data_IF_802471472758
#
_entry.id   IF_802471472758
#
_cell.length_a   1.000
_cell.length_b   1.000
_cell.length_c   1.000
_cell.angle_alpha   90.00
_cell.angle_beta   90.00
_cell.angle_gamma   90.00
#
_symmetry.space_group_name_H-M   'P 1'
#
loop_
_entity.id
_entity.type
_entity.pdbx_description
1 polymer ?
#
# COMPACT_ATOMS: atom_id res chain seq x y z
N UNK A 1 1.25 12.61 10.51
CA UNK A 1 2.32 11.68 10.63
C UNK A 1 2.23 11.03 12.21
N UNK A 2 2.49 10.23 12.56
CA UNK A 2 3.04 9.57 13.75
C UNK A 2 3.81 8.35 13.65
N UNK A 3 4.72 8.44 14.47
CA UNK A 3 5.78 7.99 15.05
C UNK A 3 6.16 7.03 16.87
N UNK A 4 6.33 5.74 16.61
CA UNK A 4 6.72 5.49 17.66
C UNK A 4 8.00 4.35 17.91
N UNK A 5 8.79 4.60 18.92
CA UNK A 5 10.30 4.28 19.25
C UNK A 5 11.73 5.46 18.84
N UNK A 6 12.85 4.74 18.93
CA UNK A 6 13.48 5.18 18.32
C UNK A 6 14.84 4.24 17.64
N UNK A 7 15.32 4.16 17.28
CA UNK A 7 16.68 3.66 16.12
C UNK A 7 16.86 3.55 14.89
N UNK A 8 17.06 2.28 13.90
CA UNK A 8 16.54 1.99 12.88
C UNK A 8 15.33 2.39 12.45
N UNK A 9 15.03 3.13 11.39
CA UNK A 9 13.83 3.65 10.64
C UNK A 9 13.64 2.32 9.84
N UNK A 10 12.00 2.42 10.16
CA UNK A 10 11.08 1.62 9.76
C UNK A 10 9.76 2.66 8.48
N UNK A 11 9.79 2.92 7.46
CA UNK A 11 8.57 3.92 7.04
C UNK A 11 7.54 2.97 6.55
N UNK A 12 6.08 3.16 6.72
CA UNK A 12 4.82 2.45 6.27
C UNK A 12 4.18 3.40 5.43
N UNK A 13 4.01 2.91 4.34
CA UNK A 13 3.64 3.76 3.32
C UNK A 13 1.89 3.44 3.07
N UNK A 14 0.91 4.43 2.65
CA UNK A 14 -0.48 3.76 2.86
C UNK A 14 -0.96 3.49 1.92
N UNK A 15 -1.89 2.28 1.46
CA UNK A 15 -2.74 2.06 0.42
C UNK A 15 -3.30 3.64 -0.07
N UNK A 16 -4.48 3.38 -1.36
CA UNK A 16 -5.30 4.33 -2.12
C UNK A 16 -6.43 4.29 -1.01
N UNK A 17 -6.98 3.72 -0.53
CA UNK A 17 -8.14 3.79 -0.08
C UNK A 17 -7.95 3.93 1.88
N UNK A 18 -6.94 3.71 2.10
CA UNK A 18 -6.28 4.27 3.35
C UNK A 18 -5.46 5.49 3.64
N UNK A 19 -5.29 5.54 4.99
CA UNK A 19 -4.62 6.75 5.20
C UNK A 19 -3.29 6.02 6.72
N UNK A 20 -2.58 6.85 7.22
CA UNK A 20 -1.23 6.34 7.94
C UNK A 20 -2.07 5.22 9.26
N UNK A 21 -3.48 5.30 9.53
CA UNK A 21 -4.02 4.70 10.60
C UNK A 21 -3.97 3.09 10.16
N UNK A 22 -4.12 2.61 9.39
CA UNK A 22 -3.70 1.55 8.57
C UNK A 22 -2.87 0.56 9.13
N UNK A 23 -1.58 1.29 9.35
CA UNK A 23 -0.92 0.86 9.92
C UNK A 23 -0.34 0.90 11.48
N UNK A 24 -1.32 1.22 12.15
CA UNK A 24 -1.38 1.31 13.73
C UNK A 24 -1.07 0.09 14.52
N UNK A 25 -1.52 -1.26 14.07
CA UNK A 25 -0.70 -2.59 14.86
C UNK A 25 1.05 -2.56 14.38
N UNK A 26 1.12 -2.82 13.21
CA UNK A 26 2.61 -2.21 12.68
C UNK A 26 3.64 -1.22 13.51
N UNK A 27 2.95 -0.26 13.78
CA UNK A 27 3.50 1.29 14.30
C UNK A 27 3.76 0.63 16.09
N UNK A 28 2.85 0.14 16.77
CA UNK A 28 2.69 -0.72 17.38
C UNK A 28 3.49 -1.73 18.03
N UNK A 29 3.87 -2.24 16.92
CA UNK A 29 5.19 -3.87 16.91
C UNK A 29 6.75 -3.13 16.95
N UNK A 30 6.49 -2.48 15.53
CA UNK A 30 8.15 -2.41 15.20
C UNK A 30 8.15 -1.32 16.54
N UNK A 31 7.38 -0.18 16.90
CA UNK A 31 7.92 1.01 17.35
C UNK A 31 8.47 0.58 19.04
N UNK A 32 8.57 -1.27 19.62
CA UNK A 32 8.76 -1.65 20.87
C UNK A 32 10.75 -1.02 20.58
N UNK A 33 11.47 -1.67 18.92
CA UNK A 33 12.76 -2.05 18.80
C UNK A 33 13.33 -0.87 17.76
N UNK A 34 12.22 -0.43 16.87
CA UNK A 34 12.70 0.40 16.03
C UNK A 34 12.04 1.81 15.97
N UNK A 35 12.48 2.98 15.66
CA UNK A 35 11.76 4.02 14.76
C UNK A 35 10.89 3.70 13.71
N UNK A 36 9.67 3.31 14.62
CA UNK A 36 8.63 2.93 13.15
C UNK A 36 7.54 4.30 12.93
N UNK A 37 6.84 4.55 11.57
CA UNK A 37 6.95 5.80 10.75
C UNK A 37 5.82 5.78 10.05
N UNK A 38 4.65 6.24 10.33
CA UNK A 38 3.33 6.53 9.08
C UNK A 38 3.18 8.09 8.82
N UNK A 39 3.16 8.03 7.49
CA UNK A 39 2.17 9.88 7.43
C UNK A 39 1.59 9.74 6.47
N UNK A 40 0.11 10.16 6.19
CA UNK A 40 -0.66 10.37 5.50
C UNK A 40 -0.34 11.39 4.04
N UNK A 41 0.21 10.74 2.80
CA UNK A 41 -0.09 11.50 1.88
C UNK A 41 -0.70 12.74 1.18
N UNK A 42 -0.60 13.69 0.64
CA UNK A 42 -1.37 14.30 -0.45
C UNK A 42 -2.75 14.03 -0.18
N UNK A 43 -3.64 14.41 -0.14
CA UNK A 43 -5.58 14.00 -0.51
C UNK A 43 -5.97 12.60 0.87
N UNK A 44 -4.87 12.42 1.80
CA UNK A 44 -5.01 11.49 2.14
C UNK A 44 -5.20 11.97 4.09
N UNK A 45 -5.83 10.91 4.72
CA UNK A 45 -6.30 11.22 5.97
C UNK A 45 -6.52 13.13 6.53
N UNK A 46 -5.66 13.54 7.62
CA UNK A 46 -5.19 14.77 7.73
C UNK A 46 -4.67 15.30 7.22
N UNK A 47 -4.10 15.25 5.82
CA UNK A 47 -2.70 15.96 4.97
C UNK A 47 -3.87 16.31 3.54
N UNK A 48 -4.39 17.69 3.97
CA UNK A 48 -4.82 18.57 2.66
C UNK A 48 -3.30 19.17 1.42
N UNK A 49 -4.10 18.95 0.54
CA UNK A 49 -3.31 20.02 -0.29
C UNK A 49 -3.91 20.80 -1.82
N UNK A 50 -3.36 21.57 -1.85
CA UNK A 50 -3.88 22.53 -3.10
C UNK A 50 -3.59 21.49 -4.40
N UNK A 51 -4.23 21.86 -5.20
CA UNK A 51 -4.21 21.08 -6.31
C UNK A 51 -3.30 21.46 -7.26
N UNK A 52 -1.70 21.58 -7.24
CA UNK A 52 -0.28 21.68 -7.96
C UNK A 52 0.36 20.75 -8.19
N UNK A 53 1.31 21.45 -8.95
CA UNK A 53 1.87 20.28 -9.13
C UNK A 53 2.90 19.33 -8.10
N UNK A 54 2.97 18.43 -8.17
CA UNK A 54 3.47 17.31 -7.25
C UNK A 54 4.18 16.14 -7.53
N UNK A 55 4.69 15.71 -6.53
CA UNK A 55 5.21 14.22 -6.80
C UNK A 55 6.16 13.79 -5.25
N UNK A 56 4.65 12.23 -5.39
CA UNK A 56 4.65 11.61 -3.92
C UNK A 56 6.49 11.43 -3.85
N UNK A 57 6.65 10.74 -4.24
CA UNK A 57 8.84 10.59 -4.66
C UNK A 57 9.35 11.50 -4.54
N UNK A 58 9.36 13.00 -4.35
CA UNK A 58 9.76 13.77 -3.70
C UNK A 58 9.34 14.39 -1.80
N UNK A 59 7.76 14.26 -2.16
CA UNK A 59 7.41 14.52 -0.54
C UNK A 59 8.13 13.93 0.20
N UNK A 60 7.95 12.01 -0.35
CA UNK A 60 8.96 10.70 0.51
C UNK A 60 9.91 11.14 1.11
N UNK A 61 11.41 12.13 -0.14
CA UNK A 61 12.59 12.06 0.17
C UNK A 61 12.19 13.40 1.14
N UNK A 62 11.49 14.09 1.34
CA UNK A 62 11.50 15.37 1.86
C UNK A 62 11.08 14.86 3.58
N UNK A 63 9.76 14.64 3.79
CA UNK A 63 9.77 13.61 5.07
C UNK A 63 11.34 13.00 5.40
N UNK A 64 11.37 12.10 4.77
CA UNK A 64 13.10 11.56 5.44
C UNK A 64 14.18 12.17 6.04
N UNK A 65 13.92 13.09 4.38
CA UNK A 65 15.43 13.87 5.08
C UNK A 65 15.05 15.18 6.46
N UNK A 66 14.06 15.53 6.68
CA UNK A 66 13.31 16.29 7.76
C UNK A 66 13.40 15.25 9.21
N UNK A 67 13.52 14.10 8.88
CA UNK A 67 13.50 13.44 10.30
C UNK A 67 14.83 12.73 10.43
N UNK A 68 15.66 13.34 9.28
CA UNK A 68 17.63 13.13 9.39
C UNK A 68 17.23 10.98 9.27
N UNK A 69 16.32 10.54 8.83
CA UNK A 69 16.06 9.24 8.53
C UNK A 69 16.90 8.36 6.93
N UNK A 70 18.07 7.81 7.67
CA UNK A 70 19.05 8.00 6.59
C UNK A 70 18.60 6.19 6.29
N UNK A 71 18.39 5.58 5.36
CA UNK A 71 18.53 4.35 4.81
C UNK A 71 17.31 3.46 5.59
N UNK A 72 16.11 4.04 5.66
CA UNK A 72 15.28 3.57 6.09
C UNK A 72 14.83 1.65 5.62
N UNK A 73 14.08 1.11 6.03
CA UNK A 73 13.41 -0.08 5.58
C UNK A 73 11.86 0.63 4.99
N UNK A 74 11.93 0.44 3.55
CA UNK A 74 10.20 0.86 3.21
C UNK A 74 8.95 -0.08 3.57
N UNK A 75 8.28 0.03 3.92
CA UNK A 75 6.90 -0.97 4.29
C UNK A 75 6.06 0.04 3.11
N UNK A 76 5.10 -0.95 1.93
CA UNK A 76 4.33 -0.30 0.89
C UNK A 76 3.09 -0.83 0.99
N UNK A 77 2.19 -0.81 1.13
CA UNK A 77 0.36 -1.30 0.43
C UNK A 77 -0.13 -0.80 -0.61
N UNK A 78 0.05 -1.41 -1.89
CA UNK A 78 -1.12 -1.13 -2.97
C UNK A 78 -0.07 0.09 -3.31
N UNK A 79 -0.57 1.46 -3.29
CA UNK A 79 -0.08 2.60 -3.72
C UNK A 79 1.28 3.23 -3.20
N UNK A 80 1.25 2.89 -1.63
CA UNK A 80 2.04 3.08 -0.93
C UNK A 80 3.21 1.79 -1.56
N UNK A 81 2.91 1.11 -2.01
CA UNK A 81 4.35 0.07 -2.43
C UNK A 81 5.10 0.30 -4.03
N UNK A 82 3.61 0.96 -4.55
CA UNK A 82 4.12 1.59 -5.74
C UNK A 82 5.33 2.78 -5.43
N UNK A 83 4.99 3.85 -4.58
CA UNK A 83 6.05 4.65 -3.95
C UNK A 83 7.36 4.17 -3.72
N UNK A 84 6.84 3.21 -2.85
CA UNK A 84 8.33 2.32 -1.91
C UNK A 84 8.98 2.21 -3.06
N UNK A 85 9.06 1.15 -4.38
CA UNK A 85 9.39 0.99 -5.75
C UNK A 85 9.91 1.99 -6.60
N UNK A 86 9.15 3.64 -6.57
CA UNK A 86 10.00 4.23 -7.50
C UNK A 86 10.78 5.11 -6.45
N UNK A 87 10.73 5.27 -5.74
CA UNK A 87 11.66 5.84 -4.51
C UNK A 87 12.86 5.38 -4.48
N UNK A 88 12.70 3.94 -4.28
CA UNK A 88 14.01 2.95 -4.46
C UNK A 88 14.52 3.46 -5.58
N UNK A 89 13.98 2.98 -7.13
CA UNK A 89 14.63 3.17 -8.01
C UNK A 89 15.21 4.64 -8.13
N UNK A 90 14.60 5.84 -8.00
CA UNK A 90 15.34 6.74 -7.81
C UNK A 90 16.20 7.40 -6.87
N UNK A 91 16.32 6.90 -5.67
CA UNK A 91 17.14 6.97 -4.92
C UNK A 91 17.82 5.68 -3.91
N UNK A 92 18.52 4.52 -5.21
CA UNK A 92 18.62 3.36 -4.02
C UNK A 92 19.79 2.99 -3.25
N UNK A 93 20.64 4.28 -2.62
CA UNK A 93 21.39 4.82 -1.88
C UNK A 93 20.74 4.91 -0.64
N UNK A 94 19.34 5.64 -0.55
CA UNK A 94 18.63 5.91 0.48
C UNK A 94 17.42 4.71 0.97
N UNK A 95 17.57 3.58 0.97
CA UNK A 95 16.86 2.37 1.54
C UNK A 95 17.82 1.08 2.04
N UNK A 96 17.48 0.65 2.40
CA UNK A 96 17.96 -0.36 3.17
C UNK A 96 17.58 -1.70 2.96
N UNK A 97 16.27 -1.83 3.10
CA UNK A 97 15.23 -2.87 2.27
C UNK A 97 14.09 -2.56 2.15
N UNK A 98 12.67 -3.24 1.07
CA UNK A 98 11.46 -2.98 0.81
C UNK A 98 10.83 -3.85 1.23
N UNK A 99 9.61 -3.88 2.19
CA UNK A 99 8.56 -4.94 2.11
C UNK A 99 7.34 -4.23 1.11
N UNK A 100 6.80 -4.96 0.51
CA UNK A 100 5.83 -4.71 -0.93
C UNK A 100 4.45 -5.12 -0.43
N UNK A 101 3.54 -5.12 0.11
CA UNK A 101 1.73 -5.35 0.47
C UNK A 101 1.49 -5.11 -0.78
N UNK A 102 0.65 -6.32 -1.37
CA UNK A 102 -0.11 -5.93 -2.91
C UNK A 102 0.09 -4.79 -3.83
N UNK A 103 1.30 -4.80 -3.96
CA UNK A 103 1.92 -3.40 -4.65
C UNK A 103 0.80 -2.80 -6.07
N UNK A 104 0.94 -1.92 -6.36
CA UNK A 104 0.85 -1.47 -7.67
C UNK A 104 2.37 -0.78 -8.31
N UNK A 105 1.88 -0.96 -9.15
CA UNK A 105 3.71 -0.44 -10.07
C UNK A 105 3.49 0.68 -11.07
N UNK A 106 4.04 2.20 -11.19
CA UNK A 106 4.29 2.52 -12.21
C UNK A 106 4.45 1.68 -13.68
N UNK A 107 3.84 2.15 -14.33
CA UNK A 107 4.06 1.57 -16.19
C UNK A 107 3.64 0.23 -16.07
N UNK A 108 2.62 -0.59 -15.04
CA UNK A 108 1.73 -1.81 -15.00
C UNK A 108 0.53 -1.65 -15.46
N UNK A 109 0.41 -2.78 -16.81
CA UNK A 109 -1.07 -2.77 -17.12
C UNK A 109 -1.79 -3.22 -16.52
N UNK A 110 -3.28 -2.55 -16.50
CA UNK A 110 -4.55 -3.43 -15.97
C UNK A 110 -5.22 -4.21 -17.36
N UNK A 111 -5.91 -5.17 -16.42
CA UNK A 111 -6.28 -6.33 -16.90
C UNK A 111 -7.42 -5.69 -18.18
N UNK A 112 -7.76 -6.46 -19.42
CA UNK A 112 -8.87 -5.61 -20.09
C UNK A 112 -10.34 -6.92 -19.79
N UNK A 113 -10.41 -7.65 -18.85
CA UNK A 113 -11.22 -8.56 -18.73
C UNK A 113 -11.14 -9.11 -17.07
N UNK A 114 -12.53 -9.17 -16.74
CA UNK A 114 -12.21 -9.78 -15.06
C UNK A 114 -13.33 -11.10 -15.40
N UNK A 115 -13.19 -12.26 -14.37
CA UNK A 115 -14.35 -12.74 -14.03
C UNK A 115 -15.59 -12.59 -14.05
N UNK A 116 -16.77 -13.11 -14.18
CA UNK A 116 -17.99 -12.24 -13.88
C UNK A 116 -18.67 -12.12 -12.74
N UNK A 117 -18.01 -12.58 -11.95
CA UNK A 117 -17.99 -11.79 -9.99
C UNK A 117 -17.36 -10.83 -10.24
N UNK A 118 -15.90 -10.71 -10.47
CA UNK A 118 -15.33 -9.35 -10.48
C UNK A 118 -16.25 -8.22 -11.31
N UNK A 119 -16.27 -8.73 -12.84
CA UNK A 119 -17.20 -7.48 -13.03
C UNK A 119 -18.54 -7.22 -12.32
N UNK A 120 -19.12 -8.18 -11.89
CA UNK A 120 -20.31 -7.86 -11.17
C UNK A 120 -19.98 -6.66 -10.03
N UNK A 121 -19.04 -6.74 -9.23
CA UNK A 121 -18.47 -6.25 -8.17
C UNK A 121 -18.33 -4.68 -8.74
N UNK A 122 -17.29 -4.65 -9.83
CA UNK A 122 -17.16 -3.56 -10.71
C UNK A 122 -18.47 -2.48 -10.83
N UNK A 123 -19.67 -3.25 -11.85
CA UNK A 123 -20.27 -2.89 -11.47
C UNK A 123 -21.50 -1.76 -10.75
N UNK A 124 -21.32 -2.77 -9.95
CA UNK A 124 -21.74 -1.62 -8.60
C UNK A 124 -21.03 -0.27 -8.29
N UNK A 125 -19.76 -0.74 -8.40
CA UNK A 125 -18.73 0.70 -8.09
C UNK A 125 -19.24 1.92 -9.27
N UNK A 126 -19.55 1.34 -10.18
CA UNK A 126 -19.70 2.04 -11.57
C UNK A 126 -20.95 2.65 -11.15
N UNK A 127 -22.03 2.30 -11.04
CA UNK A 127 -23.26 2.24 -10.94
C UNK A 127 -23.19 3.42 -9.18
N UNK A 128 -22.71 3.05 -8.30
CA UNK A 128 -22.48 4.01 -7.51
C UNK A 128 -21.83 5.49 -7.45
N UNK A 129 -20.68 5.38 -8.03
CA UNK A 129 -20.15 6.52 -9.09
C UNK A 129 -20.64 7.75 -10.48
N UNK A 130 -21.74 6.61 -10.65
CA UNK A 130 -22.54 7.79 -12.18
C UNK A 130 -23.81 8.25 -11.02
N UNK A 131 -24.04 7.86 -9.63
CA UNK A 131 -24.92 8.42 -8.90
C UNK A 131 -24.57 9.74 -7.87
N UNK A 132 -23.33 9.55 -8.05
CA UNK A 132 -22.31 10.16 -6.93
C UNK A 132 -22.39 10.12 -5.70
N UNK A 133 -22.59 8.81 -4.91
CA UNK A 133 -23.26 8.09 -4.25
C UNK A 133 -21.79 7.99 -3.07
N UNK A 134 -21.71 8.50 -2.43
CA UNK A 134 -20.12 8.39 -1.53
C UNK A 134 -20.16 6.96 -0.73
N UNK A 135 -21.27 7.19 -0.23
CA UNK A 135 -21.45 6.19 0.86
C UNK A 135 -21.84 4.71 -0.04
N UNK A 136 -22.21 4.58 -1.22
CA UNK A 136 -22.35 3.56 -2.13
C UNK A 136 -21.45 2.95 -2.65
N UNK A 137 -20.23 4.14 -3.27
CA UNK A 137 -19.03 4.24 -3.73
C UNK A 137 -17.72 3.68 -2.28
N UNK A 138 -17.56 3.78 -1.21
CA UNK A 138 -17.10 3.64 0.02
C UNK A 138 -17.84 2.03 0.04
N UNK A 139 -18.63 1.53 0.15
CA UNK A 139 -19.05 0.36 0.60
C UNK A 139 -18.78 -0.58 -0.67
N UNK A 140 -18.65 -0.69 -2.05
CA UNK A 140 -18.18 -0.87 -3.29
C UNK A 140 -17.03 -1.35 -3.30
N UNK A 141 -16.14 -0.22 -2.81
CA UNK A 141 -14.66 -0.11 -2.19
C UNK A 141 -14.31 -1.30 -1.67
N UNK A 142 -15.26 -0.98 -0.34
CA UNK A 142 -15.10 -2.61 0.82
C UNK A 142 -14.98 -3.28 0.40
N UNK A 143 -15.57 -3.86 -0.65
CA UNK A 143 -15.98 -5.14 -1.28
C UNK A 143 -14.69 -5.59 -1.67
N UNK A 144 -14.48 -4.67 -2.87
CA UNK A 144 -13.64 -5.00 -3.70
C UNK A 144 -12.15 -5.51 -3.05
N UNK A 145 -11.69 -4.43 -2.04
CA UNK A 145 -10.71 -4.13 -1.29
C UNK A 145 -10.20 -5.00 0.01
N UNK A 146 -11.17 -4.77 0.74
CA UNK A 146 -11.66 -5.52 1.96
C UNK A 146 -11.53 -6.92 1.95
N UNK A 147 -12.63 -6.76 1.66
CA UNK A 147 -13.46 -8.33 1.45
C UNK A 147 -12.80 -9.20 0.24
N UNK A 148 -11.98 -8.90 -0.47
CA UNK A 148 -11.67 -9.56 -2.04
C UNK A 148 -12.93 -9.52 -2.96
N UNK A 149 -12.33 -9.33 -4.05
CA UNK A 149 -13.11 -8.58 -5.05
C UNK A 149 -14.09 -9.92 -5.77
N UNK A 150 -13.56 -11.58 -5.91
CA UNK A 150 -14.48 -12.48 -5.85
C UNK A 150 -15.00 -13.27 -4.59
N UNK A 151 -14.62 -12.79 -3.47
CA UNK A 151 -15.29 -12.98 -2.18
C UNK A 151 -16.95 -12.44 -1.47
N UNK A 152 -17.51 -12.85 -0.73
CA UNK A 152 -18.73 -12.54 -0.23
C UNK A 152 -18.84 -11.03 -0.06
N UNK A 153 -19.59 -10.08 -0.42
CA UNK A 153 -19.72 -9.25 0.17
C UNK A 153 -19.86 -9.10 2.07
N UNK A 154 -19.02 -8.04 2.17
CA UNK A 154 -19.18 -8.00 3.96
C UNK A 154 -18.49 -9.32 4.96
N UNK A 155 -17.92 -10.42 4.16
CA UNK A 155 -16.79 -11.15 4.28
C UNK A 155 -15.94 -10.90 5.73
N UNK A 156 -15.66 -9.46 5.84
CA UNK A 156 -14.72 -9.02 6.94
C UNK A 156 -15.75 -7.32 7.17
N UNK A 157 -15.96 -7.74 8.88
CA UNK A 157 -17.49 -6.76 9.69
C UNK A 157 -16.34 -6.85 11.02
N UNK A 158 -17.27 -5.73 11.56
CA UNK A 158 -17.12 -4.80 12.87
C UNK A 158 -16.04 -3.45 12.71
N UNK A 159 -15.37 -3.67 13.84
CA UNK A 159 -14.18 -2.67 14.01
C UNK A 159 -13.19 -2.38 12.93
N UNK A 160 -12.85 -3.32 12.08
CA UNK A 160 -11.65 -3.24 11.09
C UNK A 160 -12.45 -3.31 9.61
N UNK A 161 -13.99 -2.81 9.36
CA UNK A 161 -14.80 -2.67 8.04
C UNK A 161 -14.79 -1.00 8.58
N UNK A 162 -15.47 -0.89 9.56
CA UNK A 162 -15.89 0.46 10.42
C UNK A 162 -14.12 1.36 10.35
N UNK A 163 -13.05 0.88 10.47
CA UNK A 163 -11.69 1.85 10.18
C UNK A 163 -11.37 1.91 8.58
N UNK A 164 -11.75 0.72 8.08
CA UNK A 164 -11.75 1.04 6.35
C UNK A 164 -12.90 2.15 5.83
N UNK A 165 -14.02 1.93 6.19
CA UNK A 165 -15.05 2.57 5.94
C UNK A 165 -15.03 4.23 6.42
N UNK A 166 -14.37 4.79 7.24
CA UNK A 166 -13.68 5.66 7.96
C UNK A 166 -12.23 6.17 6.97
N UNK A 167 -11.27 5.51 6.93
CA UNK A 167 -10.27 5.91 6.19
C UNK A 167 -10.71 6.32 4.51
N UNK A 168 -11.17 5.50 4.07
CA UNK A 168 -11.74 5.90 2.76
C UNK A 168 -12.20 6.99 2.39
N UNK A 169 -13.98 6.69 3.26
CA UNK A 169 -14.64 8.21 3.52
C UNK A 169 -13.96 9.16 3.32
N UNK A 170 -13.08 9.58 4.20
CA UNK A 170 -12.25 10.72 4.27
C UNK A 170 -11.32 10.94 2.82
N UNK A 171 -10.78 9.77 2.13
CA UNK A 171 -9.95 10.20 1.39
C UNK A 171 -11.01 10.41 -0.26
N UNK A 172 -12.25 10.12 -0.57
CA UNK A 172 -13.19 10.09 -1.05
C UNK A 172 -13.77 12.08 -1.04
N UNK A 173 -13.65 12.17 0.28
CA UNK A 173 -14.18 13.39 0.78
C UNK A 173 -13.18 14.75 0.63
N UNK A 174 -11.99 14.23 -0.22
CA UNK A 174 -11.35 14.91 -0.22
C UNK A 174 -11.05 15.67 -1.84
N UNK A 175 -10.32 16.65 -2.26
CA UNK A 175 -10.30 16.66 -3.43
C UNK A 175 -9.60 16.38 -4.28
N UNK A 176 -9.94 15.82 -5.58
CA UNK A 176 -8.81 14.97 -6.63
C UNK A 176 -8.03 16.00 -6.70
N UNK A 177 -6.58 15.52 -6.75
CA UNK A 177 -5.66 16.24 -7.02
C UNK A 177 -4.59 15.65 -8.27
N UNK A 178 -5.21 16.22 -9.54
CA UNK A 178 -4.95 16.22 -10.72
C UNK A 178 -3.55 16.47 -10.94
N UNK A 179 -2.57 16.86 -10.55
CA UNK A 179 -1.31 17.74 -10.99
C UNK A 179 -0.38 16.69 -10.43
N UNK A 180 -0.50 15.31 -10.23
CA UNK A 180 0.91 14.44 -9.87
C UNK A 180 1.71 14.40 -10.87
N UNK A 181 2.77 14.88 -10.88
CA UNK A 181 3.72 14.20 -11.61
C UNK A 181 4.35 12.67 -11.50
N UNK A 182 3.94 12.09 -12.62
CA UNK A 182 3.80 10.61 -12.50
C UNK A 182 5.26 10.23 -13.14
N UNK A 183 5.55 9.31 -11.65
CA UNK A 183 7.00 8.45 -12.34
C UNK A 183 7.57 8.11 -13.55
N UNK A 184 8.50 7.61 -14.25
CA UNK A 184 8.47 6.96 -15.42
C UNK A 184 8.12 5.65 -15.14
N UNK A 185 7.69 4.43 -15.84
CA UNK A 185 7.16 3.16 -15.69
C UNK A 185 8.62 2.39 -14.81
N UNK A 186 8.30 1.95 -13.85
CA UNK A 186 9.05 1.13 -12.67
C UNK A 186 8.80 -0.24 -13.49
N UNK A 187 7.92 -0.66 -13.75
CA UNK A 187 7.84 -2.21 -14.41
C UNK A 187 8.76 -2.66 -15.29
N UNK A 188 9.61 -1.89 -16.20
CA UNK A 188 11.20 -2.15 -16.99
C UNK A 188 12.13 -2.19 -16.49
N UNK A 189 12.26 -1.59 -14.94
CA UNK A 189 13.30 -1.59 -14.23
C UNK A 189 13.24 -2.03 -12.65
N UNK A 190 12.61 -3.28 -12.67
CA UNK A 190 13.01 -3.95 -11.32
C UNK A 190 14.04 -4.80 -11.18
N UNK A 191 14.39 -5.64 -12.34
CA UNK A 191 15.81 -5.87 -12.30
C UNK A 191 16.87 -4.71 -11.50
N UNK A 192 16.84 -3.67 -11.86
CA UNK A 192 18.11 -2.44 -10.68
C UNK A 192 17.74 -2.70 -9.74
N UNK A 193 16.62 -3.17 -8.64
CA UNK A 193 16.33 -2.77 -7.59
C UNK A 193 17.48 -4.07 -6.31
N UNK A 194 18.55 -3.67 -6.28
CA UNK A 194 19.30 -4.36 -5.48
C UNK A 194 19.73 -4.55 -3.88
N UNK A 195 17.96 -3.56 -3.76
CA UNK A 195 18.14 -3.61 -1.67
C UNK A 195 17.29 -5.24 -1.35
N UNK A 196 17.32 -5.79 -0.55
CA UNK A 196 16.72 -6.29 -0.26
C UNK A 196 15.20 -6.31 -0.29
N UNK A 197 14.08 -7.13 -0.92
CA UNK A 197 13.03 -6.60 -1.41
C UNK A 197 11.84 -8.44 -0.76
N UNK A 198 10.95 -7.67 0.15
CA UNK A 198 10.14 -8.91 0.32
C UNK A 198 8.70 -8.28 -0.38
N UNK A 199 7.93 -9.60 -1.10
CA UNK A 199 6.65 -8.96 -1.56
C UNK A 199 5.49 -9.93 -0.54
N UNK A 200 4.58 -9.51 0.11
CA UNK A 200 3.78 -10.08 0.84
C UNK A 200 1.87 -9.83 -0.08
N UNK A 201 1.41 -10.62 -0.27
CA UNK A 201 -0.29 -10.69 -0.76
C UNK A 201 -1.05 -11.54 0.47
N UNK A 202 -2.40 -11.19 -0.38
CA UNK A 202 -3.56 -11.89 0.00
C UNK A 202 -4.01 -12.91 -1.31
N UNK A 203 -4.40 -14.33 -0.31
CA UNK A 203 -4.82 -15.28 -1.90
C UNK A 203 -6.42 -14.50 -2.24
N UNK A 204 -7.11 -14.15 -1.30
CA UNK A 204 -8.65 -13.84 -2.15
C UNK A 204 -8.26 -11.94 -2.77
N UNK A 205 -6.93 -11.13 -3.24
CA UNK A 205 -6.91 -10.19 -3.67
C UNK A 205 -7.33 -10.63 -5.00
N UNK A 206 -7.12 -9.65 -5.75
CA UNK A 206 -7.32 -9.78 -7.79
C UNK A 206 -6.10 -10.51 -7.88
N UNK A 207 -6.76 -11.50 -9.05
CA UNK A 207 -5.70 -12.28 -9.56
C UNK A 207 -4.70 -11.76 -10.33
N UNK A 208 -4.48 -10.34 -10.82
CA UNK A 208 -3.53 -10.22 -11.74
C UNK A 208 -2.67 -9.23 -10.65
N UNK A 209 -3.17 -8.73 -9.31
CA UNK A 209 -2.28 -8.48 -8.67
C UNK A 209 -1.62 -9.42 -7.83
N UNK A 210 -2.05 -10.89 -7.51
CA UNK A 210 -1.41 -11.91 -7.54
C UNK A 210 -0.07 -12.37 -8.10
N UNK A 211 -1.02 -12.37 -9.45
CA UNK A 211 -0.08 -12.54 -10.63
C UNK A 211 1.18 -11.41 -10.99
N UNK A 212 1.19 -10.24 -10.66
CA UNK A 212 1.93 -8.81 -10.63
C UNK A 212 2.77 -8.80 -9.55
N UNK A 213 2.43 -9.68 -7.99
CA UNK A 213 3.30 -9.93 -6.86
C UNK A 213 4.40 -11.03 -7.11
N UNK A 214 3.60 -12.09 -8.38
CA UNK A 214 4.83 -13.11 -8.59
C UNK A 214 6.06 -12.94 -9.62
N UNK A 215 5.38 -12.02 -10.30
CA UNK A 215 6.20 -11.02 -11.54
C UNK A 215 7.37 -10.64 -10.99
N UNK A 216 6.64 -9.43 -10.04
CA UNK A 216 8.17 -8.61 -8.49
C UNK A 216 8.84 -9.71 -8.23
N UNK A 217 8.34 -10.64 -7.68
CA UNK A 217 9.03 -11.59 -7.15
C UNK A 217 9.90 -11.96 -7.63
N UNK A 218 9.84 -12.68 -8.91
CA UNK A 218 10.83 -13.18 -10.22
C UNK A 218 12.17 -12.10 -11.11
N UNK A 219 11.54 -10.87 -11.14
CA UNK A 219 12.33 -9.44 -11.41
C UNK A 219 13.13 -9.01 -10.89
N UNK A 220 12.97 -8.67 -9.20
CA UNK A 220 13.99 -8.27 -8.43
C UNK A 220 14.92 -9.24 -8.13
N UNK A 221 16.39 -9.35 -8.09
CA UNK A 221 17.11 -10.02 -7.91
C UNK A 221 17.12 -10.75 -6.23
N UNK A 222 17.36 -9.87 -5.61
CA UNK A 222 17.41 -10.51 -4.06
C UNK A 222 15.83 -10.31 -3.24
N UNK A 223 14.69 -10.70 -3.91
CA UNK A 223 13.51 -10.72 -3.69
C UNK A 223 13.36 -12.24 -3.03
N UNK A 224 11.94 -12.32 -1.87
CA UNK A 224 11.77 -13.02 -1.54
C UNK A 224 9.45 -12.94 -1.82
N UNK A 225 9.33 -14.04 -1.63
CA UNK A 225 7.66 -13.98 -1.83
C UNK A 225 6.85 -14.78 -0.54
N UNK A 226 5.96 -14.10 -0.13
CA UNK A 226 4.71 -14.80 0.91
C UNK A 226 3.36 -14.34 0.38
N UNK A 227 2.83 -15.72 0.44
CA UNK A 227 1.37 -15.79 0.53
C UNK A 227 0.49 -15.30 2.09
N UNK A 228 -0.26 -14.78 2.41
CA UNK A 228 -1.41 -15.02 3.58
C UNK A 228 -2.51 -15.30 2.87
N UNK A 229 -3.00 -16.58 3.42
CA UNK A 229 -4.37 -17.49 3.28
C UNK A 229 -5.66 -16.47 3.81
N UNK A 230 -6.38 -16.79 3.36
CA UNK A 230 -7.54 -16.21 4.04
C UNK A 230 -7.64 -14.95 4.07
N UNK A 231 -6.97 -13.88 3.20
CA UNK A 231 -6.66 -12.59 3.48
C UNK A 231 -6.78 -11.99 1.76
N UNK A 232 -7.57 -10.37 2.05
CA UNK A 232 -7.41 -9.56 0.72
C UNK A 232 -6.39 -8.64 0.75
N UNK A 233 -6.50 -8.00 -0.14
CA UNK A 233 -5.42 -6.63 -0.45
C UNK A 233 -4.90 -6.44 0.41
N UNK A 234 -5.39 -5.74 1.89
CA UNK A 234 -5.05 -4.92 2.91
C UNK A 234 -4.44 -6.24 4.24
N UNK A 235 -3.63 -6.82 3.49
CA UNK A 235 -2.64 -7.89 4.69
C UNK A 235 -2.30 -7.67 5.76
N UNK A 236 -2.13 -6.26 5.99
CA UNK A 236 -1.61 -5.94 6.89
C UNK A 236 -3.06 -5.29 8.11
N UNK A 237 -3.66 -4.82 7.64
CA UNK A 237 -5.75 -4.82 8.42
C UNK A 237 -6.08 -6.15 8.53
N UNK A 238 -6.34 -7.04 7.74
CA UNK A 238 -6.79 -8.62 8.29
C UNK A 238 -5.59 -9.53 8.83
N UNK A 239 -4.58 -9.36 8.41
CA UNK A 239 -3.78 -10.65 9.19
C UNK A 239 -2.63 -9.85 9.90
N UNK A 240 -2.26 -9.00 10.55
CA UNK A 240 -1.17 -7.99 11.50
C UNK A 240 -0.34 -8.86 11.85
N UNK A 241 -1.16 -9.94 12.74
CA UNK A 241 0.25 -10.62 13.58
C UNK A 241 1.28 -11.60 12.44
N UNK A 242 0.70 -12.00 11.62
CA UNK A 242 0.85 -12.73 10.27
C UNK A 242 1.71 -12.07 9.62
N UNK A 243 1.61 -11.00 9.05
CA UNK A 243 2.15 -9.58 8.75
C UNK A 243 3.29 -9.25 9.32
N UNK A 244 3.26 -9.15 10.39
CA UNK A 244 4.36 -8.04 10.92
C UNK A 244 5.47 -9.28 11.33
N UNK A 245 5.02 -10.84 11.81
CA UNK A 245 5.82 -11.54 11.59
C UNK A 245 6.50 -11.93 10.38
N UNK A 246 6.18 -11.98 9.54
CA UNK A 246 7.00 -11.96 8.35
C UNK A 246 8.01 -10.96 8.14
N UNK A 247 7.51 -9.12 8.32
CA UNK A 247 8.06 -8.12 7.91
C UNK A 247 9.56 -8.40 8.96
N UNK A 248 9.19 -8.45 10.72
CA UNK A 248 9.92 -9.11 11.34
C UNK A 248 11.55 -9.85 11.23
N UNK A 249 10.88 -11.28 10.74
CA UNK A 249 12.02 -12.07 10.25
C UNK A 249 12.48 -11.90 8.84
N UNK A 250 11.98 -10.78 7.98
CA UNK A 250 13.08 -10.31 6.71
C UNK A 250 13.72 -9.28 7.55
N UNK A 251 13.24 -8.50 8.10
CA UNK A 251 14.08 -7.12 8.68
C UNK A 251 15.60 -7.57 9.59
N UNK A 252 15.32 -8.41 10.62
CA UNK A 252 16.12 -9.14 11.77
C UNK A 252 17.15 -10.03 10.79
N UNK A 253 16.96 -10.41 9.83
CA UNK A 253 18.03 -11.33 8.73
C UNK A 253 18.49 -9.66 8.16
N UNK A 254 18.63 -8.64 8.00
CA UNK A 254 18.25 -7.67 7.15
C UNK A 254 19.81 -6.50 7.68
N UNK A 255 19.35 -5.84 8.82
CA UNK A 255 19.34 -5.04 9.48
C UNK A 255 20.82 -5.96 10.81
#
# INVERSE_FOLDING_TARGET
MTSIGEGSGIVFLHAGVADRRMWSKSLAHFGKHNLAMAYDRRGFGETQSPDEAFSHVQDLKAVLDDLGLDRPVLVGCSQGGRLAVDFTLRYPAKVSAVVLAAPAISGADNPSTFSPEIAAAFQKLDAAEQQSDEALINDAEAHLWLDGPASEEGRVTGPLRDLFLDMNGIALAHPELTKEIQPKSSMDQLQSIEVPTLIVWGNLDFPHIQDRCILIGRSIPNATTEVIEECAHLVNLEQPKIFNGLVEQFVASRL
#
